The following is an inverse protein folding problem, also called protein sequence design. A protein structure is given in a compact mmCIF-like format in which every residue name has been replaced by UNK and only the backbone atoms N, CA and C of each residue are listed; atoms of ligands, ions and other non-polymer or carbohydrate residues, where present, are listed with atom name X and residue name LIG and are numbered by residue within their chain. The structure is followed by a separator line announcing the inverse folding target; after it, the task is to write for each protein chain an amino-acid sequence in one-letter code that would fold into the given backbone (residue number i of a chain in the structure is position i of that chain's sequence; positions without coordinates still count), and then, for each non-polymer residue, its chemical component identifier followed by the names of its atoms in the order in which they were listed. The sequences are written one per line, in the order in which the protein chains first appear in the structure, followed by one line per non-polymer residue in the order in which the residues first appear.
data_IF_790758598451
#
_entry.id   IF_790758598451
#
_cell.length_a   1.000
_cell.length_b   1.000
_cell.length_c   1.000
_cell.angle_alpha   90.00
_cell.angle_beta   90.00
_cell.angle_gamma   90.00
#
_symmetry.space_group_name_H-M   'P 1'
#
loop_
_entity.id
_entity.type
_entity.pdbx_description
1 polymer ?
#
# COMPACT_ATOMS: atom_id res chain seq x y z
N UNK A 1 -5.78 15.90 -16.73
CA UNK A 1 -4.23 15.70 -17.34
C UNK A 1 -3.35 14.58 -16.29
N UNK A 2 -3.70 15.00 -14.92
CA UNK A 2 -3.09 13.81 -14.32
C UNK A 2 -3.44 12.36 -14.14
N UNK A 3 -4.69 11.56 -15.05
CA UNK A 3 -5.06 10.45 -15.20
C UNK A 3 -4.22 10.10 -16.47
N UNK A 4 -4.38 10.88 -17.10
CA UNK A 4 -3.22 10.57 -18.56
C UNK A 4 -1.55 10.52 -18.44
N UNK A 5 -1.03 11.18 -17.03
CA UNK A 5 0.58 10.82 -16.66
C UNK A 5 0.00 9.21 -16.22
N UNK A 6 -0.26 9.05 -15.24
CA UNK A 6 -0.87 7.25 -14.81
C UNK A 6 -1.10 5.89 -15.87
N UNK A 7 -1.39 6.86 -17.08
CA UNK A 7 -1.63 5.79 -18.16
C UNK A 7 -0.42 6.14 -19.23
N UNK A 8 0.52 6.89 -19.26
CA UNK A 8 1.85 6.86 -19.90
C UNK A 8 2.43 6.17 -19.13
N UNK A 9 2.76 6.18 -18.19
CA UNK A 9 4.21 5.62 -17.02
C UNK A 9 3.05 3.83 -16.61
N UNK A 10 1.76 3.45 -17.14
CA UNK A 10 1.37 2.52 -17.03
C UNK A 10 2.02 1.75 -18.07
N UNK A 11 1.58 2.32 -19.89
CA UNK A 11 2.01 2.06 -21.23
C UNK A 11 3.49 1.43 -20.54
N UNK A 12 4.43 2.06 -20.20
CA UNK A 12 6.03 1.54 -20.44
C UNK A 12 6.39 0.63 -19.33
N UNK A 13 5.57 0.53 -18.20
CA UNK A 13 5.70 -0.56 -17.21
C UNK A 13 5.29 -2.24 -18.06
N UNK A 14 3.99 -1.64 -18.91
CA UNK A 14 3.46 -2.95 -19.53
C UNK A 14 4.31 -3.70 -20.33
N UNK A 15 5.14 -2.95 -20.37
CA UNK A 15 6.01 -3.80 -21.72
C UNK A 15 6.79 -5.02 -20.87
N UNK A 16 7.09 -4.79 -19.86
CA UNK A 16 7.93 -5.80 -19.31
C UNK A 16 7.36 -7.15 -19.04
N UNK A 17 7.92 -7.77 -19.60
CA UNK A 17 6.81 -9.87 -19.74
C UNK A 17 6.66 -10.23 -18.41
N UNK A 18 7.59 -9.42 -17.66
CA UNK A 18 6.96 -9.36 -15.80
C UNK A 18 6.02 -9.34 -14.71
N UNK A 19 5.20 -7.97 -15.66
CA UNK A 19 3.99 -7.21 -15.38
C UNK A 19 3.29 -7.95 -15.58
N UNK A 20 2.12 -8.37 -14.68
CA UNK A 20 0.28 -9.19 -14.97
C UNK A 20 -0.23 -7.80 -14.63
N UNK A 21 0.06 -6.92 -13.98
CA UNK A 21 -1.02 -5.97 -14.00
C UNK A 21 -0.59 -4.44 -13.17
N UNK A 22 -1.57 -3.37 -13.91
CA UNK A 22 -0.52 -2.13 -13.33
C UNK A 22 -2.47 -1.57 -12.71
N UNK A 23 -2.14 -0.76 -11.68
CA UNK A 23 -3.43 -0.39 -10.96
C UNK A 23 -3.22 1.02 -10.32
N UNK A 24 -3.98 1.70 -10.24
CA UNK A 24 -3.51 3.44 -9.99
C UNK A 24 -4.54 3.38 -8.35
N UNK A 25 -3.77 3.73 -7.13
CA UNK A 25 -4.90 3.67 -5.98
C UNK A 25 -4.84 5.35 -5.55
N UNK A 26 -5.15 5.05 -4.02
CA UNK A 26 -5.09 6.28 -3.33
C UNK A 26 -5.55 7.41 -3.49
N UNK A 27 -5.87 8.62 -3.54
CA UNK A 27 -7.30 9.15 -3.07
C UNK A 27 -7.60 9.77 -4.88
N UNK A 28 -6.58 9.24 -5.83
CA UNK A 28 -7.35 9.91 -7.18
C UNK A 28 -8.22 8.68 -7.60
N UNK A 29 -7.61 7.38 -6.90
CA UNK A 29 -8.84 6.39 -6.98
C UNK A 29 -10.11 6.30 -6.71
N UNK A 30 -10.58 6.97 -5.39
CA UNK A 30 -11.39 7.09 -4.33
C UNK A 30 -12.36 8.17 -4.43
N UNK A 31 -11.74 9.31 -4.28
CA UNK A 31 -12.35 10.34 -4.04
C UNK A 31 -11.73 11.29 -4.59
N UNK A 32 -12.33 13.08 -4.28
CA UNK A 32 -11.99 14.61 -5.11
C UNK A 32 -10.87 14.54 -5.22
N UNK A 33 -9.92 14.33 -5.96
CA UNK A 33 -8.96 14.73 -6.54
C UNK A 33 -8.39 15.97 -5.97
N UNK A 34 -8.12 16.63 -4.57
CA UNK A 34 -6.90 17.79 -4.72
C UNK A 34 -5.79 18.08 -5.20
N UNK A 35 -5.96 19.59 -5.43
CA UNK A 35 -4.39 19.78 -6.50
C UNK A 35 -2.74 18.84 -6.33
N UNK A 36 -3.01 18.86 -4.81
CA UNK A 36 -1.57 18.70 -3.95
C UNK A 36 -1.58 16.67 -3.90
N UNK A 37 -2.80 15.95 -4.77
CA UNK A 37 -2.81 14.38 -4.31
C UNK A 37 -1.12 13.84 -5.54
N UNK A 38 -1.02 13.02 -4.83
CA UNK A 38 0.25 12.17 -5.41
C UNK A 38 -0.08 10.82 -6.41
N UNK A 39 0.73 10.58 -7.54
CA UNK A 39 -0.13 9.09 -8.11
C UNK A 39 0.47 8.29 -7.59
N UNK A 40 -0.11 7.46 -6.94
CA UNK A 40 0.06 5.72 -6.22
C UNK A 40 -0.11 4.63 -7.15
N UNK A 41 1.39 3.98 -7.93
CA UNK A 41 0.61 2.92 -8.90
C UNK A 41 1.10 1.93 -8.54
N UNK A 42 0.17 0.81 -8.10
CA UNK A 42 0.88 -0.77 -7.86
C UNK A 42 0.91 -1.61 -9.16
N UNK A 43 2.09 -1.85 -9.87
CA UNK A 43 2.70 -2.88 -9.97
C UNK A 43 2.87 -4.00 -9.68
N UNK A 44 1.86 -4.87 -10.41
CA UNK A 44 1.54 -6.78 -9.45
C UNK A 44 2.81 -7.51 -10.78
N UNK A 45 4.28 -8.20 -10.43
CA UNK A 45 4.83 -8.61 -11.13
C UNK A 45 4.89 -10.20 -10.97
N UNK A 46 5.69 -10.72 -11.27
CA UNK A 46 5.94 -12.34 -11.50
C UNK A 46 7.18 -12.61 -11.35
N UNK A 47 7.75 -11.54 -11.04
CA UNK A 47 9.62 -11.51 -11.38
C UNK A 47 10.02 -9.86 -11.12
N UNK A 48 10.84 -9.61 -10.15
CA UNK A 48 11.59 -8.06 -10.19
C UNK A 48 11.84 -7.95 -11.41
N UNK A 49 11.73 -6.73 -11.76
CA UNK A 49 12.29 -5.75 -13.03
C UNK A 49 13.39 -5.54 -12.79
N UNK A 50 14.69 -5.43 -13.58
CA UNK A 50 16.21 -4.76 -12.99
C UNK A 50 15.77 -3.66 -12.79
N UNK A 51 16.38 -2.66 -11.56
CA UNK A 51 16.80 -1.61 -11.34
C UNK A 51 17.01 -0.37 -12.79
N UNK A 52 18.15 -1.18 -13.62
CA UNK A 52 18.39 -0.79 -14.48
C UNK A 52 17.47 -0.28 -15.55
N UNK A 53 16.21 -0.73 -16.24
CA UNK A 53 15.14 -1.29 -16.70
C UNK A 53 14.01 0.17 -16.11
N UNK A 54 13.61 -0.11 -14.83
CA UNK A 54 13.18 0.63 -14.12
C UNK A 54 13.37 2.26 -14.63
N UNK A 55 14.61 3.03 -14.01
CA UNK A 55 15.52 3.91 -14.13
C UNK A 55 15.57 3.92 -15.57
N UNK A 56 15.26 3.58 -16.34
CA UNK A 56 15.25 4.16 -17.93
C UNK A 56 14.15 4.44 -18.27
N UNK A 57 12.71 4.31 -17.72
CA UNK A 57 11.84 4.59 -17.82
C UNK A 57 11.21 6.06 -17.15
N UNK A 58 12.12 6.36 -15.97
CA UNK A 58 12.22 7.38 -15.30
C UNK A 58 12.53 8.20 -15.91
N UNK A 59 14.07 8.11 -16.84
CA UNK A 59 14.84 8.84 -17.41
C UNK A 59 13.95 9.18 -18.51
N UNK A 60 13.47 8.18 -19.39
CA UNK A 60 12.88 8.74 -20.78
C UNK A 60 11.49 9.80 -20.57
N UNK A 61 10.17 9.26 -19.49
CA UNK A 61 9.39 9.96 -18.96
C UNK A 61 9.55 11.70 -18.72
N UNK A 62 11.09 11.61 -17.94
CA UNK A 62 11.77 12.91 -17.39
C UNK A 62 11.04 13.21 -15.58
N UNK A 63 11.91 13.50 -14.87
CA UNK A 63 11.83 13.94 -13.37
C UNK A 63 12.82 14.99 -13.38
N UNK A 64 12.65 15.93 -12.57
CA UNK A 64 13.14 16.54 -11.52
C UNK A 64 13.75 16.04 -10.70
N UNK A 65 13.70 14.57 -9.86
CA UNK A 65 14.15 14.17 -8.75
C UNK A 65 13.32 12.94 -8.88
N UNK A 66 14.32 11.41 -8.65
CA UNK A 66 14.09 10.42 -8.44
C UNK A 66 14.59 10.18 -7.55
N UNK A 67 14.31 8.71 -6.65
CA UNK A 67 14.66 8.41 -5.24
C UNK A 67 13.86 6.54 -5.54
N UNK A 68 14.86 5.75 -6.48
CA UNK A 68 14.42 4.30 -6.88
C UNK A 68 15.24 3.25 -6.21
N UNK A 69 14.37 2.13 -6.35
CA UNK A 69 14.68 1.12 -5.59
C UNK A 69 14.69 1.39 -3.87
N UNK A 70 13.48 1.68 -3.68
CA UNK A 70 13.54 1.98 -1.89
C UNK A 70 12.66 1.06 -1.45
N UNK A 71 13.44 0.28 -0.04
CA UNK A 71 13.39 -1.27 0.53
C UNK A 71 12.75 -0.79 1.71
N UNK A 72 12.13 0.24 2.27
CA UNK A 72 11.99 0.85 3.65
C UNK A 72 10.86 0.09 4.29
N UNK A 73 9.58 -0.55 3.35
CA UNK A 73 8.19 -0.80 3.49
C UNK A 73 8.36 -1.59 2.65
N UNK A 74 8.20 -1.21 1.14
CA UNK A 74 7.60 -2.24 0.07
C UNK A 74 9.08 -1.72 -0.76
N UNK A 75 9.23 -2.93 -1.72
CA UNK A 75 9.78 -2.48 -3.32
C UNK A 75 8.96 -0.96 -3.59
N UNK A 76 10.21 0.14 -3.88
CA UNK A 76 9.16 0.83 -4.69
C UNK A 76 10.04 1.61 -5.52
N UNK A 77 9.42 3.01 -6.04
CA UNK A 77 10.09 3.92 -7.05
C UNK A 77 9.37 5.20 -6.86
N UNK A 78 10.12 6.35 -6.47
CA UNK A 78 9.50 7.53 -6.19
C UNK A 78 10.23 8.36 -7.35
N UNK A 79 9.26 9.62 -7.19
CA UNK A 79 10.03 10.55 -8.83
C UNK A 79 8.72 11.70 -8.39
N UNK A 80 9.14 13.08 -9.20
CA UNK A 80 8.46 14.52 -9.15
C UNK A 80 8.87 14.48 -10.61
N UNK A 81 7.13 14.27 -11.73
CA UNK A 81 7.31 14.32 -12.74
C UNK A 81 7.54 15.94 -13.26
N UNK A 82 8.39 15.75 -14.62
CA UNK A 82 8.96 17.16 -15.34
C UNK A 82 8.37 17.88 -15.65
N UNK A 83 6.85 17.32 -16.23
CA UNK A 83 6.03 17.99 -16.80
C UNK A 83 4.72 18.59 -16.04
N UNK A 84 4.96 18.33 -15.53
CA UNK A 84 3.32 18.16 -14.22
C UNK A 84 3.53 18.69 -12.75
N UNK A 85 4.70 18.49 -12.65
CA UNK A 85 5.11 18.73 -10.99
C UNK A 85 4.63 17.63 -9.70
N UNK A 86 3.97 16.52 -10.43
CA UNK A 86 3.39 15.65 -9.86
C UNK A 86 3.93 14.48 -9.28
N UNK A 87 4.40 14.35 -7.86
CA UNK A 87 5.10 13.07 -7.48
C UNK A 87 4.20 11.72 -7.89
N UNK A 88 5.04 11.16 -7.83
CA UNK A 88 4.57 9.38 -8.69
C UNK A 88 5.49 8.45 -7.72
N UNK A 89 4.53 7.58 -6.52
CA UNK A 89 4.98 6.82 -6.01
C UNK A 89 4.60 5.20 -6.63
N UNK A 90 5.36 4.42 -6.97
CA UNK A 90 5.21 3.08 -7.82
C UNK A 90 5.90 2.07 -6.26
N UNK A 91 4.59 1.44 -6.01
CA UNK A 91 5.05 -0.05 -5.44
C UNK A 91 5.11 -1.46 -6.37
N UNK A 92 5.83 -2.12 -6.06
CA UNK A 92 6.12 -3.45 -7.01
C UNK A 92 5.77 -4.45 -5.99
N UNK A 93 4.46 -5.58 -6.18
CA UNK A 93 3.64 -6.81 -5.25
C UNK A 93 4.48 -7.65 -5.99
N UNK A 94 4.12 -8.78 -5.62
CA UNK A 94 4.90 -9.89 -6.64
C UNK A 94 3.25 -10.65 -6.86
N UNK A 95 2.77 -10.68 -7.35
CA UNK A 95 1.15 -11.03 -7.29
C UNK A 95 1.03 -12.91 -6.52
N UNK A 96 1.90 -13.69 -6.41
CA UNK A 96 1.69 -14.12 -5.71
C UNK A 96 2.05 -14.31 -3.65
N UNK A 97 2.73 -13.22 -3.68
CA UNK A 97 2.51 -12.40 -1.89
C UNK A 97 1.48 -11.35 -1.94
N UNK A 98 0.65 -11.08 -2.38
CA UNK A 98 -0.41 -10.10 -2.64
C UNK A 98 -1.53 -11.21 -2.44
N UNK A 99 -2.02 -12.33 -3.55
CA UNK A 99 -2.66 -13.84 -3.29
C UNK A 99 -2.71 -14.00 -1.46
N UNK A 100 -1.58 -14.30 -1.04
CA UNK A 100 -1.60 -15.16 -0.24
C UNK A 100 -1.51 -13.52 1.44
N UNK A 101 -1.40 -12.45 1.00
CA UNK A 101 -1.98 -11.45 2.17
C UNK A 101 -3.71 -11.58 1.98
N UNK A 102 -4.46 -11.66 0.77
CA UNK A 102 -5.46 -11.77 0.92
C UNK A 102 -6.05 -13.06 1.37
N UNK A 103 -5.49 -14.31 1.07
CA UNK A 103 -6.04 -15.19 1.27
C UNK A 103 -6.01 -15.55 3.40
N UNK A 104 -4.55 -14.89 3.70
CA UNK A 104 -4.71 -14.86 5.40
C UNK A 104 -5.44 -13.65 5.97
N UNK A 105 -6.14 -12.64 5.46
CA UNK A 105 -7.10 -12.45 5.50
C UNK A 105 -8.57 -12.80 5.23
N UNK A 106 -9.22 -12.94 4.57
CA UNK A 106 -10.38 -13.46 4.05
C UNK A 106 -10.51 -14.47 4.26
N UNK A 107 -9.59 -15.70 4.16
CA UNK A 107 -10.04 -17.04 4.15
C UNK A 107 -9.17 -17.39 5.70
N UNK A 108 -8.45 -17.36 6.00
CA UNK A 108 -8.21 -17.79 7.38
C UNK A 108 -8.16 -16.97 8.65
N UNK A 109 -8.67 -15.46 8.10
CA UNK A 109 -9.09 -14.83 9.13
C UNK A 109 -8.17 -13.85 10.35
N UNK A 110 -6.81 -14.06 9.45
CA UNK A 110 -5.60 -13.77 10.74
C UNK A 110 -5.68 -12.36 10.81
N UNK A 111 -5.48 -11.64 12.02
CA UNK A 111 -5.74 -10.11 11.99
C UNK A 111 -3.73 -9.44 12.09
N UNK A 112 -3.51 -8.45 11.95
CA UNK A 112 -2.65 -7.78 12.00
C UNK A 112 -2.68 -6.75 13.45
N UNK A 113 -1.64 -6.23 14.04
CA UNK A 113 -1.57 -4.91 14.95
C UNK A 113 -1.57 -3.54 14.32
N UNK A 114 -2.76 -3.56 14.42
CA UNK A 114 -3.27 -1.79 12.79
C UNK A 114 -3.34 -2.82 11.96
N UNK A 115 -3.86 -2.08 10.53
CA UNK A 115 -3.90 -2.14 9.27
C UNK A 115 -4.04 -3.29 8.74
N UNK A 116 -4.90 -4.37 9.70
CA UNK A 116 -5.74 -5.66 9.04
C UNK A 116 -6.04 -5.83 8.02
N UNK A 117 -7.27 -4.86 7.41
CA UNK A 117 -7.13 -5.20 5.69
C UNK A 117 -6.50 -3.80 4.62
N UNK A 118 -5.55 -3.57 5.06
CA UNK A 118 -4.85 -2.63 4.07
C UNK A 118 -4.55 -3.02 2.72
N UNK A 119 -4.15 -4.25 2.80
CA UNK A 119 -3.88 -4.95 1.36
C UNK A 119 -5.33 -5.52 0.83
N UNK A 120 -6.38 -5.76 1.06
CA UNK A 120 -7.52 -5.77 0.59
C UNK A 120 -8.12 -4.69 -0.05
N UNK A 121 -8.17 -3.32 0.96
CA UNK A 121 -8.60 -2.12 0.43
C UNK A 121 -7.90 -1.72 -0.52
N UNK A 122 -6.56 -1.81 -0.63
CA UNK A 122 -5.74 -2.00 -2.13
C UNK A 122 -6.43 -2.24 -3.02
N UNK A 123 -6.07 -3.63 -2.73
CA UNK A 123 -7.24 -4.28 -3.79
C UNK A 123 -8.89 -4.02 -4.38
N UNK A 124 -9.45 -4.00 -3.78
CA UNK A 124 -11.14 -4.08 -3.93
C UNK A 124 -10.93 -1.67 -4.53
N UNK A 125 -9.98 -1.04 -3.81
CA UNK A 125 -10.29 0.11 -4.18
C UNK A 125 -9.61 0.95 -5.63
N UNK A 126 -8.46 -0.12 -5.72
CA UNK A 126 -7.84 0.62 -6.64
C UNK A 126 -8.75 0.28 -8.46
N UNK A 127 -8.25 1.38 -9.64
CA UNK A 127 -8.58 1.45 -10.59
C UNK A 127 -7.61 0.41 -11.58
N UNK A 128 -7.71 -0.52 -12.39
CA UNK A 128 -6.84 -1.43 -13.41
C UNK A 128 -6.95 -0.15 -14.22
N UNK A 129 -5.38 0.04 -14.75
CA UNK A 129 -4.88 0.76 -15.81
C UNK A 129 -4.39 -0.33 -16.82
N UNK A 130 -4.05 -1.11 -16.36
CA UNK A 130 -3.79 -2.43 -17.13
C UNK A 130 -3.82 -3.68 -16.90
N UNK A 131 -4.17 -4.98 -17.19
CA UNK A 131 -4.23 -6.32 -16.58
C UNK A 131 -4.24 -7.15 -18.11
N UNK A 132 -2.46 -8.11 -17.63
CA UNK A 132 -2.27 -8.76 -19.01
C UNK A 132 -3.49 -9.97 -19.09
N UNK A 133 -3.80 -11.08 -18.46
CA UNK A 133 -4.23 -11.86 -18.61
C UNK A 133 -6.25 -11.86 -17.48
N UNK A 134 -6.26 -10.52 -17.37
CA UNK A 134 -7.41 -10.28 -16.69
C UNK A 134 -7.20 -10.94 -14.85
N UNK A 135 -6.15 -11.31 -14.74
CA UNK A 135 -5.44 -11.67 -13.14
C UNK A 135 -6.26 -10.58 -12.25
N UNK A 136 -5.71 -9.03 -12.54
CA UNK A 136 -6.18 -8.52 -10.90
C UNK A 136 -7.74 -8.53 -11.09
N UNK A 137 -8.71 -8.31 -12.27
CA UNK A 137 -9.96 -8.12 -12.02
C UNK A 137 -10.61 -9.27 -11.85
N UNK A 138 -10.03 -10.67 -11.70
CA UNK A 138 -10.42 -11.91 -10.60
C UNK A 138 -10.13 -12.07 -9.59
N UNK A 139 -9.13 -11.30 -9.03
CA UNK A 139 -8.50 -10.71 -7.83
C UNK A 139 -9.82 -10.04 -6.87
N UNK A 140 -9.93 -9.14 -7.68
CA UNK A 140 -11.15 -8.28 -7.17
C UNK A 140 -12.42 -8.72 -6.79
N UNK A 141 -12.57 -9.38 -8.09
CA UNK A 141 -13.95 -10.19 -8.31
C UNK A 141 -14.39 -11.26 -6.81
N UNK A 142 -12.90 -11.97 -6.44
CA UNK A 142 -12.79 -13.03 -5.43
C UNK A 142 -12.96 -12.26 -3.70
N UNK A 143 -12.29 -10.99 -4.39
CA UNK A 143 -11.72 -10.26 -3.02
C UNK A 143 -12.93 -9.44 -2.70
N UNK A 144 -14.29 -9.44 -3.46
CA UNK A 144 -15.29 -8.18 -3.14
C UNK A 144 -16.36 -9.29 -2.36
N UNK A 145 -16.18 -9.51 -1.23
CA UNK A 145 -17.06 -9.94 -0.22
C UNK A 145 -17.57 -9.05 1.05
N UNK A 146 -18.21 -9.52 1.21
CA UNK A 146 -18.50 -8.98 2.97
C UNK A 146 -17.54 -8.79 3.60
N UNK A 147 -17.68 -7.68 4.58
CA UNK A 147 -16.74 -8.14 6.26
C UNK A 147 -16.81 -9.47 6.80
N UNK A 148 -15.69 -10.44 6.68
CA UNK A 148 -15.79 -11.13 7.25
C UNK A 148 -16.22 -11.36 8.96
N UNK A 149 -17.28 -11.73 9.46
CA UNK A 149 -17.34 -11.57 10.87
C UNK A 149 -16.52 -12.27 11.68
N UNK A 150 -15.85 -13.66 11.31
CA UNK A 150 -14.26 -14.11 11.62
C UNK A 150 -13.48 -12.92 11.90
N UNK A 151 -13.53 -12.49 10.92
CA UNK A 151 -12.33 -11.55 10.61
C UNK A 151 -12.16 -10.53 11.99
N UNK A 152 -13.37 -9.98 11.82
CA UNK A 152 -13.80 -8.74 13.20
C UNK A 152 -13.53 -9.64 14.54
N UNK A 153 -13.89 -10.57 14.45
CA UNK A 153 -13.28 -11.31 15.90
C UNK A 153 -12.51 -11.73 16.07
N UNK A 154 -11.56 -11.66 15.27
CA UNK A 154 -10.28 -11.88 15.03
C UNK A 154 -8.98 -10.14 15.25
N UNK A 155 -9.54 -9.30 14.75
CA UNK A 155 -8.98 -8.25 14.55
C UNK A 155 -9.62 -7.54 16.17
N UNK A 156 -10.35 -7.50 16.64
CA UNK A 156 -10.52 -7.68 18.32
C UNK A 156 -10.23 -7.72 19.44
N UNK A 157 -10.24 -9.43 19.01
CA UNK A 157 -9.25 -10.23 20.19
C UNK A 157 -8.06 -9.93 19.93
N UNK A 158 -7.05 -9.59 19.01
CA UNK A 158 -5.76 -8.84 19.00
C UNK A 158 -5.50 -8.12 19.24
N UNK A 159 -6.03 -7.13 18.67
CA UNK A 159 -6.28 -5.33 19.22
C UNK A 159 -6.30 -4.80 20.26
N UNK A 160 -7.58 -5.34 20.82
CA UNK A 160 -7.79 -4.95 22.07
C UNK A 160 -7.11 -4.89 23.25
N UNK A 161 -6.85 -6.20 23.52
CA UNK A 161 -5.86 -6.40 24.78
C UNK A 161 -4.41 -5.52 25.09
N UNK A 162 -4.24 -4.93 23.76
CA UNK A 162 -2.73 -4.75 23.63
C UNK A 162 -3.19 -2.94 24.12
N UNK A 163 -4.20 -2.92 23.67
CA UNK A 163 -4.50 -1.05 24.37
C UNK A 163 -4.61 -0.61 26.26
N UNK A 164 -4.93 -1.58 26.54
CA UNK A 164 -5.45 -1.15 27.99
C UNK A 164 -4.75 -2.68 28.84
N UNK A 165 -5.13 -3.61 28.51
CA UNK A 165 -5.29 -4.82 29.60
C UNK A 165 -4.11 -5.62 29.53
N UNK A 166 -2.98 -5.64 29.12
CA UNK A 166 -1.92 -6.38 29.27
C UNK A 166 -0.54 -5.59 29.85
N UNK A 167 0.51 -6.46 30.56
CA UNK A 167 1.49 -5.84 30.77
C UNK A 167 2.02 -4.54 29.75
N UNK A 168 2.34 -5.33 29.02
CA UNK A 168 2.95 -4.31 27.41
C UNK A 168 1.94 -3.65 26.97
N UNK A 169 1.00 -2.93 27.19
CA UNK A 169 -0.32 -2.07 27.13
C UNK A 169 0.40 -0.77 26.49
N UNK A 170 -0.46 -0.41 25.43
CA UNK A 170 0.03 1.09 24.86
C UNK A 170 -0.49 1.99 25.88
N UNK A 171 -1.38 1.99 26.76
CA UNK A 171 -1.92 2.56 28.03
C UNK A 171 -0.15 3.02 28.83
N UNK A 172 0.04 1.73 29.55
CA UNK A 172 1.17 1.75 30.63
C UNK A 172 2.15 2.18 29.88
N UNK A 173 2.55 1.79 28.95
CA UNK A 173 3.94 2.72 27.98
C UNK A 173 3.69 4.04 28.26
N UNK A 174 2.57 4.44 27.43
CA UNK A 174 2.56 6.25 27.80
C UNK A 174 2.79 6.30 28.57
N UNK A 175 2.22 5.91 29.66
CA UNK A 175 2.38 6.39 31.40
C UNK A 175 3.63 6.27 31.79
N UNK A 176 4.29 5.31 31.65
CA UNK A 176 6.07 5.35 31.37
C UNK A 176 6.55 6.45 31.49
N UNK A 177 6.32 6.32 29.89
CA UNK A 177 7.13 7.62 28.57
C UNK A 177 6.86 8.54 29.16
N UNK A 178 5.74 9.50 30.03
CA UNK A 178 5.35 10.50 30.69
C UNK A 178 6.22 10.33 32.04
N UNK A 179 6.14 9.58 32.73
CA UNK A 179 6.63 10.01 33.80
C UNK A 179 8.61 10.08 33.62
N UNK A 180 9.32 9.65 32.47
CA UNK A 180 10.56 9.53 32.28
C UNK A 180 10.55 10.90 31.20
N UNK A 181 9.84 11.66 31.15
CA UNK A 181 9.99 12.67 30.24
C UNK A 181 10.24 12.44 28.78
N UNK A 182 9.77 11.70 28.11
CA UNK A 182 10.27 10.90 26.97
C UNK A 182 9.03 11.18 26.10
N UNK A 183 9.43 12.43 25.05
CA UNK A 183 8.39 12.83 24.32
C UNK A 183 8.27 11.96 22.89
N UNK A 184 9.58 11.47 22.42
CA UNK A 184 9.63 10.05 21.33
C UNK A 184 8.83 9.38 21.68
N UNK A 185 8.66 8.23 22.72
CA UNK A 185 7.63 7.41 23.13
C UNK A 185 6.95 7.48 23.46
N UNK A 186 6.32 8.67 24.03
CA UNK A 186 4.81 9.32 23.74
C UNK A 186 4.29 9.17 22.80
N UNK A 187 4.81 9.97 21.28
CA UNK A 187 4.22 10.03 20.21
C UNK A 187 3.99 8.75 19.53
N UNK A 188 5.47 7.75 19.55
CA UNK A 188 5.65 6.24 19.00
C UNK A 188 4.05 5.13 19.71
N UNK A 189 4.00 5.53 21.10
CA UNK A 189 3.04 4.69 21.69
C UNK A 189 1.66 5.38 21.26
N UNK A 190 1.14 6.48 21.48
CA UNK A 190 -0.12 7.13 21.02
C UNK A 190 -0.39 6.78 19.58
N UNK A 191 0.78 6.80 18.51
CA UNK A 191 0.46 6.89 17.23
C UNK A 191 -0.19 5.17 17.18
N UNK A 192 0.90 3.88 17.89
CA UNK A 192 0.11 2.48 17.59
C UNK A 192 -0.76 2.57 18.30
N UNK A 193 -1.49 3.36 19.38
CA UNK A 193 -2.54 2.43 20.54
C UNK A 193 -3.93 3.16 19.22
N UNK A 194 -3.72 4.79 18.47
CA UNK A 194 -4.44 4.60 17.49
C UNK A 194 -4.43 4.24 16.35
N UNK A 195 -3.48 3.56 16.13
CA UNK A 195 -3.67 2.38 14.88
C UNK A 195 -4.21 1.37 15.22
N UNK A 196 -4.10 0.78 16.27
CA UNK A 196 -4.90 -0.52 17.09
C UNK A 196 -6.13 -0.24 17.49
N UNK A 197 -6.74 0.54 17.38
CA UNK A 197 -8.30 1.12 18.01
C UNK A 197 -9.54 0.65 16.89
#
# INVERSE_FOLDING_TARGET
MSVGLAHRIADRFSAFPSVEAIALAGSRATGPVDQGSDIDLYVYITSVIPLSARAAIVEELGATRSDLNLQFWDLGDAWCDAETGIAVDIIYWDTSWIEGQLERVLVEHQASTGYSTCFWHTICSSLILYDKSGWLHRLKEKSSVPFPEPLRQSIVAKNHPILRRVIPAYLHQIDKAIRRNDAVSINHRVAALLASY
#
